data_IF_848485425214
#
_entry.id   IF_848485425214
#
_cell.length_a   1.000
_cell.length_b   1.000
_cell.length_c   1.000
_cell.angle_alpha   90.00
_cell.angle_beta   90.00
_cell.angle_gamma   90.00
#
_symmetry.space_group_name_H-M   'P 1'
#
loop_
_entity.id
_entity.type
_entity.pdbx_description
1 polymer ?
#
# COMPACT_ATOMS: atom_id res chain seq x y z
N UNK A 1 33.94 41.95 22.81
CA UNK A 1 33.66 40.69 22.87
C UNK A 1 31.98 40.39 22.24
N UNK A 2 32.11 40.11 20.98
CA UNK A 2 30.99 39.50 20.21
C UNK A 2 30.44 38.16 20.43
N UNK A 3 28.60 38.29 20.96
CA UNK A 3 28.41 37.38 20.46
C UNK A 3 27.27 37.25 19.38
N UNK A 4 27.99 36.05 18.73
CA UNK A 4 27.19 35.81 17.33
C UNK A 4 25.91 35.03 17.53
N UNK A 5 24.61 35.60 16.88
CA UNK A 5 23.50 34.66 16.88
C UNK A 5 22.83 34.97 14.95
N UNK A 6 23.03 33.45 14.80
CA UNK A 6 22.44 33.31 13.50
C UNK A 6 21.44 32.76 13.24
N UNK A 7 20.46 34.17 13.23
CA UNK A 7 18.75 33.68 12.35
C UNK A 7 19.21 33.21 11.14
N UNK A 8 19.24 31.97 10.86
CA UNK A 8 19.16 31.45 9.16
C UNK A 8 17.45 31.02 9.55
N UNK A 9 16.94 31.13 8.54
CA UNK A 9 15.43 30.75 7.70
C UNK A 9 14.35 32.05 8.08
N UNK A 10 14.41 32.65 6.89
CA UNK A 10 13.24 33.42 6.66
C UNK A 10 12.36 32.31 5.77
N UNK A 11 10.61 32.09 6.64
CA UNK A 11 9.91 32.07 5.71
C UNK A 11 10.01 31.25 4.22
N UNK A 12 9.64 30.10 4.05
CA UNK A 12 8.61 28.76 3.70
C UNK A 12 7.61 29.19 3.49
N UNK A 13 6.36 29.61 2.69
CA UNK A 13 4.84 29.23 2.72
C UNK A 13 4.74 28.82 2.29
N UNK A 14 3.96 27.75 2.64
CA UNK A 14 2.81 26.24 1.45
C UNK A 14 1.77 27.43 0.71
N UNK A 15 1.25 26.66 -0.12
CA UNK A 15 0.22 27.19 -0.85
C UNK A 15 -0.85 26.05 -1.02
N UNK A 16 -1.77 25.75 -1.61
CA UNK A 16 -2.41 24.10 -2.18
C UNK A 16 -2.83 25.67 -3.42
N UNK A 17 -2.50 24.63 -4.65
CA UNK A 17 -3.51 25.41 -6.18
C UNK A 17 -3.36 24.20 -7.08
N UNK A 18 -4.61 24.09 -7.73
CA UNK A 18 -4.90 23.32 -8.81
C UNK A 18 -4.39 21.70 -8.67
N UNK A 19 -4.85 21.05 -6.96
CA UNK A 19 -4.15 19.65 -6.72
C UNK A 19 -2.87 19.59 -6.62
N UNK A 20 -2.33 20.10 -6.43
CA UNK A 20 -0.32 20.46 -6.19
C UNK A 20 -0.03 21.69 -5.00
N UNK A 21 0.61 21.25 -4.11
CA UNK A 21 1.28 21.62 -2.77
C UNK A 21 2.21 22.62 -3.57
N UNK A 22 2.48 23.69 -3.62
CA UNK A 22 3.29 24.58 -3.98
C UNK A 22 4.07 24.99 -3.23
N UNK A 23 5.26 25.20 -2.75
CA UNK A 23 6.78 25.59 -2.16
C UNK A 23 6.73 27.44 -3.37
N UNK A 24 6.46 28.47 -2.76
CA UNK A 24 6.94 29.94 -3.34
C UNK A 24 7.98 29.92 -1.86
N UNK A 25 9.74 29.89 -2.61
CA UNK A 25 10.62 30.01 -1.83
C UNK A 25 11.31 31.24 -2.72
N UNK A 26 11.12 32.99 -1.94
CA UNK A 26 11.41 33.98 -2.28
C UNK A 26 12.87 33.81 -2.23
N UNK A 27 13.95 33.21 -3.41
CA UNK A 27 15.21 33.41 -3.27
C UNK A 27 15.55 33.77 -4.73
N UNK A 28 16.48 35.09 -4.02
CA UNK A 28 17.55 36.15 -5.03
C UNK A 28 18.29 35.30 -5.40
N UNK A 29 18.50 35.76 -6.97
CA UNK A 29 19.49 34.86 -7.71
C UNK A 29 21.23 35.52 -6.76
N UNK A 30 21.68 34.37 -7.05
CA UNK A 30 22.56 34.41 -6.94
C UNK A 30 23.79 34.49 -8.21
N UNK A 31 23.85 35.79 -8.69
CA UNK A 31 25.59 35.83 -9.50
C UNK A 31 26.80 35.26 -9.22
N UNK A 32 27.05 33.94 -9.31
CA UNK A 32 28.48 33.85 -9.25
C UNK A 32 29.22 33.81 -10.30
N UNK A 33 30.35 34.59 -10.45
CA UNK A 33 31.14 34.98 -10.94
C UNK A 33 31.21 33.73 -12.83
N UNK A 34 31.24 34.08 -13.84
CA UNK A 34 31.81 33.45 -14.99
C UNK A 34 32.19 31.73 -14.85
N UNK A 35 30.87 30.86 -14.96
CA UNK A 35 31.54 29.44 -14.98
C UNK A 35 30.15 28.42 -15.12
N UNK A 36 30.11 28.02 -16.36
CA UNK A 36 28.81 27.14 -16.11
C UNK A 36 28.88 25.94 -15.17
N UNK A 37 27.62 26.15 -14.06
CA UNK A 37 27.99 25.00 -13.39
C UNK A 37 26.33 25.51 -12.75
N UNK A 38 24.99 25.08 -13.54
CA UNK A 38 23.66 25.11 -13.54
C UNK A 38 22.78 24.55 -13.85
N UNK A 39 23.27 22.73 -14.21
CA UNK A 39 22.02 22.25 -14.62
C UNK A 39 21.98 21.15 -13.70
N UNK A 40 22.80 20.49 -12.72
CA UNK A 40 23.11 18.93 -12.04
C UNK A 40 22.07 18.89 -11.06
N UNK A 41 21.95 20.17 -10.20
CA UNK A 41 21.39 20.82 -9.01
C UNK A 41 19.94 20.54 -9.15
N UNK A 42 19.60 21.05 -10.28
CA UNK A 42 18.01 21.65 -10.74
C UNK A 42 17.27 20.24 -11.17
N UNK A 43 18.02 19.78 -11.72
CA UNK A 43 18.40 18.09 -12.02
C UNK A 43 17.59 17.14 -11.28
N UNK A 44 19.00 17.16 -10.14
CA UNK A 44 18.44 16.09 -9.24
C UNK A 44 17.14 16.65 -7.96
N UNK A 45 17.39 17.91 -8.58
CA UNK A 45 15.96 18.50 -7.29
C UNK A 45 13.98 17.80 -8.18
N UNK A 46 15.06 17.84 -9.91
CA UNK A 46 13.32 17.49 -10.41
C UNK A 46 13.13 16.26 -10.65
N UNK A 47 14.81 15.00 -10.45
CA UNK A 47 14.31 13.65 -10.43
C UNK A 47 14.00 13.30 -9.00
N UNK A 48 13.87 13.96 -7.70
CA UNK A 48 13.53 13.71 -6.63
C UNK A 48 12.27 13.76 -6.63
N UNK A 49 11.73 15.35 -7.39
CA UNK A 49 10.58 15.37 -7.53
C UNK A 49 9.44 13.53 -7.49
N UNK A 50 10.09 13.72 -8.86
CA UNK A 50 9.58 12.84 -9.72
C UNK A 50 9.46 11.66 -9.32
N UNK A 51 10.30 11.30 -8.47
CA UNK A 51 10.38 10.07 -7.44
C UNK A 51 9.52 9.95 -6.35
N UNK A 52 9.54 11.55 -5.53
CA UNK A 52 8.34 11.01 -4.88
C UNK A 52 6.91 11.48 -5.14
N UNK A 53 6.78 11.58 -6.44
CA UNK A 53 5.78 11.98 -7.21
C UNK A 53 5.22 10.67 -7.50
N UNK A 54 6.07 9.79 -8.14
CA UNK A 54 6.08 8.39 -8.56
C UNK A 54 5.80 7.20 -6.88
N UNK A 55 6.20 7.88 -5.96
CA UNK A 55 5.41 7.27 -4.80
C UNK A 55 4.31 7.43 -4.19
N UNK A 56 3.77 8.31 -4.62
CA UNK A 56 2.85 9.17 -4.29
C UNK A 56 1.51 8.67 -5.04
N UNK A 57 2.12 7.64 -5.72
CA UNK A 57 0.82 6.52 -6.92
C UNK A 57 0.46 5.10 -5.95
N UNK A 58 0.94 4.85 -5.02
CA UNK A 58 0.68 4.04 -4.20
C UNK A 58 0.91 4.78 -2.92
N UNK A 59 -1.03 4.58 -2.53
CA UNK A 59 -1.10 5.27 -1.16
C UNK A 59 -0.34 4.41 0.03
N UNK A 60 0.66 4.70 0.33
CA UNK A 60 1.54 4.52 1.45
C UNK A 60 1.26 4.71 2.61
N UNK A 61 1.81 3.76 4.01
CA UNK A 61 1.06 4.22 4.98
C UNK A 61 0.93 5.42 5.21
N UNK A 62 -0.68 5.60 6.16
CA UNK A 62 -0.39 7.07 6.40
C UNK A 62 -0.23 7.70 8.05
N UNK A 63 0.79 6.68 8.30
CA UNK A 63 1.58 6.77 9.61
C UNK A 63 2.81 5.42 9.82
N UNK A 64 3.69 6.06 10.49
CA UNK A 64 4.94 5.06 10.95
C UNK A 64 5.32 5.64 12.58
N UNK A 65 4.80 3.95 13.08
CA UNK A 65 5.79 4.63 14.31
C UNK A 65 7.02 4.46 15.03
N UNK A 66 7.52 5.12 15.52
CA UNK A 66 8.33 5.68 15.89
C UNK A 66 9.53 4.49 16.26
N UNK A 67 11.17 4.37 15.76
CA UNK A 67 12.15 3.02 15.67
C UNK A 67 11.64 2.57 16.81
N UNK A 68 11.75 3.17 17.86
CA UNK A 68 11.30 2.35 19.56
C UNK A 68 10.05 1.82 20.25
N UNK A 69 9.01 2.26 19.90
CA UNK A 69 7.96 1.77 19.51
C UNK A 69 7.00 1.18 18.67
N UNK A 70 7.83 0.31 17.54
CA UNK A 70 7.95 -0.45 16.62
C UNK A 70 7.75 -2.33 16.98
N UNK A 71 6.63 -2.52 16.27
CA UNK A 71 6.66 -3.85 16.96
C UNK A 71 7.59 -4.37 15.87
N UNK A 72 8.12 -5.50 16.24
CA UNK A 72 8.74 -6.55 15.32
C UNK A 72 8.60 -5.96 13.23
N UNK A 73 7.09 -6.76 13.32
CA UNK A 73 6.27 -6.92 12.15
C UNK A 73 6.15 -5.83 11.69
N UNK A 74 6.43 -4.50 11.66
CA UNK A 74 6.35 -3.28 11.06
C UNK A 74 7.42 -3.01 10.85
N UNK A 75 8.01 -2.78 9.50
CA UNK A 75 9.61 -2.63 8.79
C UNK A 75 9.49 -1.29 7.77
N UNK A 76 10.36 -0.95 7.75
CA UNK A 76 10.97 0.18 6.80
C UNK A 76 11.10 -0.83 5.03
N UNK A 77 10.12 -1.19 4.50
CA UNK A 77 10.39 -1.84 3.44
C UNK A 77 8.66 -1.60 2.06
N UNK A 78 8.79 -1.18 1.21
CA UNK A 78 7.93 -1.26 0.49
C UNK A 78 7.08 -2.31 0.60
N UNK A 79 5.69 -2.07 0.22
CA UNK A 79 4.53 -2.41 0.62
C UNK A 79 4.69 -3.51 -1.03
N UNK A 80 3.85 -4.57 -0.70
CA UNK A 80 3.66 -5.53 -1.65
C UNK A 80 2.53 -4.66 -2.97
N UNK A 81 3.17 -4.31 -3.81
CA UNK A 81 2.12 -3.33 -4.99
C UNK A 81 1.40 -4.37 -6.03
N UNK A 82 0.81 -3.27 -6.70
CA UNK A 82 -0.01 -3.55 -7.65
C UNK A 82 0.61 -4.72 -8.85
N UNK A 83 -0.24 -5.67 -8.86
CA UNK A 83 0.57 -7.02 -9.97
C UNK A 83 1.80 -7.60 -9.31
N UNK A 84 2.41 -7.46 -8.28
CA UNK A 84 3.60 -7.98 -7.79
C UNK A 84 3.16 -9.14 -7.32
N UNK A 85 2.13 -9.97 -7.44
CA UNK A 85 1.84 -11.19 -6.53
C UNK A 85 0.31 -11.79 -7.52
N UNK A 86 0.57 -12.67 -8.21
CA UNK A 86 -0.41 -13.24 -8.83
C UNK A 86 -1.73 -14.27 -8.33
N UNK A 87 -2.63 -14.26 -8.97
CA UNK A 87 -3.42 -14.99 -7.85
C UNK A 87 -3.16 -16.69 -7.53
N UNK A 88 -2.16 -16.98 -8.84
CA UNK A 88 -1.67 -18.37 -9.04
C UNK A 88 -0.49 -18.31 -7.95
N UNK A 89 -0.31 -17.62 -7.02
CA UNK A 89 0.41 -18.08 -5.95
C UNK A 89 -0.32 -18.29 -4.74
N UNK A 90 -1.56 -18.07 -4.45
CA UNK A 90 -2.28 -18.58 -3.45
C UNK A 90 -3.46 -19.47 -3.53
N UNK A 91 -3.47 -19.92 -2.55
CA UNK A 91 -3.51 -21.31 -2.35
C UNK A 91 -5.21 -20.80 -1.87
N UNK A 92 -6.30 -21.98 -2.38
CA UNK A 92 -7.49 -21.42 -2.14
C UNK A 92 -8.06 -22.28 -0.48
N UNK A 93 -8.93 -21.32 0.47
CA UNK A 93 -9.37 -21.23 1.08
C UNK A 93 -9.42 -22.99 2.02
N UNK A 94 -10.22 -23.86 0.59
CA UNK A 94 -10.85 -24.98 0.70
C UNK A 94 -9.40 -26.89 1.29
N UNK A 95 -8.41 -25.68 0.58
CA UNK A 95 -6.63 -26.84 0.94
C UNK A 95 -6.34 -26.35 2.59
N UNK A 96 -6.88 -25.43 3.07
CA UNK A 96 -6.75 -25.15 4.61
C UNK A 96 -7.60 -25.62 5.50
N UNK A 97 -8.87 -25.57 5.02
CA UNK A 97 -10.13 -26.33 5.65
C UNK A 97 -10.23 -27.48 5.41
N UNK A 98 -9.00 -28.64 4.56
CA UNK A 98 -9.14 -30.05 5.11
C UNK A 98 -8.58 -30.85 6.15
N UNK A 99 -7.65 -29.47 6.57
CA UNK A 99 -7.02 -30.00 8.23
C UNK A 99 -7.35 -29.15 9.34
N UNK A 100 -7.63 -27.85 9.16
CA UNK A 100 -7.93 -27.20 9.71
C UNK A 100 -9.82 -26.81 9.78
N UNK A 101 -10.37 -27.96 10.01
CA UNK A 101 -11.94 -27.90 9.59
C UNK A 101 -12.61 -26.88 10.52
N UNK A 102 -12.49 -26.54 11.93
CA UNK A 102 -13.06 -25.91 12.81
C UNK A 102 -12.82 -24.28 12.61
N UNK A 103 -11.78 -23.87 12.42
CA UNK A 103 -11.11 -22.42 11.79
C UNK A 103 -11.96 -21.90 10.63
N UNK A 104 -12.05 -22.96 9.52
CA UNK A 104 -13.02 -23.31 8.11
C UNK A 104 -14.03 -22.84 8.14
N UNK A 105 -14.99 -23.59 9.22
CA UNK A 105 -15.78 -23.16 9.45
C UNK A 105 -16.39 -22.00 10.11
N UNK A 106 -15.55 -21.29 11.05
CA UNK A 106 -15.54 -20.11 11.92
C UNK A 106 -15.46 -18.95 10.45
N UNK A 107 -14.64 -18.94 9.68
CA UNK A 107 -14.09 -18.46 8.63
C UNK A 107 -15.52 -18.12 7.73
N UNK A 108 -15.68 -19.27 7.46
CA UNK A 108 -16.68 -19.32 6.44
C UNK A 108 -18.47 -18.66 6.76
N UNK A 109 -18.49 -18.04 7.75
CA UNK A 109 -19.22 -17.17 8.29
C UNK A 109 -19.41 -16.32 8.43
N UNK A 110 -17.74 -15.63 8.44
CA UNK A 110 -17.42 -14.16 8.85
C UNK A 110 -17.68 -13.43 7.87
N UNK A 111 -17.42 -11.98 7.99
CA UNK A 111 -17.48 -11.19 7.07
C UNK A 111 -16.34 -10.91 6.41
N UNK A 112 -14.58 -11.43 6.59
CA UNK A 112 -13.88 -11.66 5.57
C UNK A 112 -13.87 -12.37 4.77
N UNK A 113 -15.42 -14.04 4.69
CA UNK A 113 -15.33 -14.41 3.69
C UNK A 113 -15.90 -13.88 2.69
N UNK A 114 -16.80 -13.14 3.00
CA UNK A 114 -17.55 -11.87 2.04
C UNK A 114 -16.89 -10.93 2.21
N UNK A 115 -16.15 -10.47 1.78
CA UNK A 115 -15.28 -9.74 2.24
C UNK A 115 -15.88 -8.71 0.88
N UNK A 116 -15.83 -8.85 -0.49
CA UNK A 116 -15.78 -8.21 -1.43
C UNK A 116 -17.08 -8.63 -1.88
N UNK A 117 -17.81 -9.72 -1.70
CA UNK A 117 -19.04 -10.58 -1.99
C UNK A 117 -20.11 -10.41 -1.55
N UNK A 118 -20.09 -9.66 -0.27
CA UNK A 118 -21.38 -8.88 0.56
C UNK A 118 -21.96 -7.82 -0.41
N UNK A 119 -23.30 -8.08 -0.42
CA UNK A 119 -24.09 -7.32 -1.38
C UNK A 119 -24.01 -5.96 -1.30
N UNK A 120 -24.20 -5.59 0.26
CA UNK A 120 -24.10 -4.39 1.04
C UNK A 120 -23.09 -3.53 0.95
N UNK A 121 -21.88 -4.00 0.59
CA UNK A 121 -20.61 -3.46 0.52
C UNK A 121 -20.38 -3.21 -0.94
N UNK A 122 -21.14 -4.20 -2.20
CA UNK A 122 -20.81 -3.96 -3.63
C UNK A 122 -21.70 -2.74 -3.71
N UNK A 123 -22.97 -2.45 -3.20
CA UNK A 123 -24.04 -1.60 -3.51
C UNK A 123 -23.26 0.19 -2.96
N UNK A 124 -22.40 -0.07 -2.17
CA UNK A 124 -22.04 1.20 -1.61
C UNK A 124 -20.71 1.45 -2.51
N UNK A 125 -19.71 0.15 -2.94
CA UNK A 125 -18.33 0.56 -3.50
C UNK A 125 -18.57 1.14 -4.85
N UNK A 126 -19.66 0.55 -5.65
CA UNK A 126 -20.79 1.02 -6.35
C UNK A 126 -21.57 2.38 -6.90
N UNK A 127 -21.73 2.77 -5.60
CA UNK A 127 -22.27 3.90 -5.61
C UNK A 127 -20.90 4.84 -5.02
N UNK A 128 -20.40 4.96 -4.39
CA UNK A 128 -18.85 5.69 -4.68
C UNK A 128 -18.09 5.77 -5.94
N UNK A 129 -18.16 4.95 -6.77
CA UNK A 129 -17.72 4.64 -7.66
C UNK A 129 -18.02 5.35 -8.64
N UNK A 130 -19.39 5.80 -8.45
CA UNK A 130 -20.74 6.69 -9.67
C UNK A 130 -20.35 7.95 -9.08
N UNK A 131 -20.15 8.26 -8.02
CA UNK A 131 -19.79 9.82 -7.63
C UNK A 131 -18.63 10.17 -7.28
N UNK A 132 -17.50 9.65 -7.35
CA UNK A 132 -16.48 9.58 -7.15
C UNK A 132 -15.99 11.12 -8.36
N UNK A 133 -15.08 11.84 -7.95
CA UNK A 133 -14.29 12.78 -8.77
C UNK A 133 -12.69 13.22 -8.52
N UNK A 134 -12.05 13.27 -9.94
CA UNK A 134 -10.63 13.77 -9.49
C UNK A 134 -10.20 12.24 -8.14
N UNK A 135 -8.58 13.23 -7.38
CA UNK A 135 -8.53 12.14 -6.18
C UNK A 135 -9.28 10.78 -5.74
N UNK A 136 -11.14 11.20 -5.08
CA UNK A 136 -11.45 10.46 -5.13
C UNK A 136 -11.63 9.08 -6.14
N UNK A 137 -11.16 9.22 -7.08
CA UNK A 137 -11.65 7.70 -7.78
C UNK A 137 -10.45 7.02 -7.87
N UNK A 138 -9.40 7.82 -7.39
CA UNK A 138 -8.00 6.69 -6.76
C UNK A 138 -8.54 6.20 -5.51
N UNK A 139 -8.94 6.85 -4.17
CA UNK A 139 -9.93 6.66 -3.10
C UNK A 139 -10.35 5.45 -3.53
N UNK A 140 -11.36 5.55 -4.37
CA UNK A 140 -12.07 3.83 -4.83
C UNK A 140 -11.46 2.58 -5.04
N UNK A 141 -10.04 2.92 -5.32
CA UNK A 141 -9.04 1.82 -5.79
C UNK A 141 -8.57 1.18 -4.65
N UNK A 142 -8.88 2.33 -3.54
CA UNK A 142 -8.05 1.44 -1.83
C UNK A 142 -9.11 0.24 -1.46
N UNK A 143 -10.18 0.64 -1.90
CA UNK A 143 -10.94 -0.15 -1.12
C UNK A 143 -10.81 -1.76 -1.38
N UNK A 144 -10.27 -2.18 -2.45
CA UNK A 144 -10.46 -3.50 -2.85
C UNK A 144 -8.67 -3.89 -2.30
N UNK A 145 -7.99 -3.13 -1.76
CA UNK A 145 -6.86 -3.41 -1.30
C UNK A 145 -6.98 -4.26 0.16
N UNK A 146 -8.15 -3.95 0.67
CA UNK A 146 -8.71 -5.13 1.83
C UNK A 146 -10.40 -6.04 1.14
N UNK A 147 -10.36 -5.31 0.35
CA UNK A 147 -11.95 -6.30 -0.01
C UNK A 147 -11.63 -7.48 -0.56
N UNK A 148 -10.76 -7.63 -1.79
CA UNK A 148 -10.10 -7.92 -2.46
C UNK A 148 -8.99 -8.48 -2.69
N UNK A 149 -8.17 -8.67 -1.77
CA UNK A 149 -6.50 -8.29 -1.70
C UNK A 149 -5.95 -8.79 -2.65
N UNK A 150 -6.46 -10.16 -3.04
CA UNK A 150 -5.36 -10.92 -4.12
C UNK A 150 -5.90 -10.32 -5.08
N UNK A 151 -7.18 -9.51 -5.72
CA UNK A 151 -7.56 -9.03 -7.00
C UNK A 151 -5.85 -7.71 -7.00
N UNK A 152 -6.05 -7.19 -5.66
CA UNK A 152 -5.05 -6.41 -6.24
C UNK A 152 -3.56 -6.74 -6.63
N UNK A 153 -2.93 -7.32 -5.01
CA UNK A 153 -1.84 -7.54 -5.67
C UNK A 153 -1.55 -8.30 -7.16
N UNK A 154 -2.78 -9.14 -7.43
CA UNK A 154 -2.44 -9.70 -8.88
C UNK A 154 -2.36 -8.73 -10.21
N UNK A 155 -3.11 -7.52 -10.05
CA UNK A 155 -3.22 -6.48 -11.33
C UNK A 155 -3.60 -6.36 -12.42
N UNK A 156 -4.72 -7.11 -12.81
CA UNK A 156 -5.60 -7.18 -13.84
C UNK A 156 -5.84 -6.07 -14.06
N UNK A 157 -5.83 -4.70 -14.09
CA UNK A 157 -7.27 -3.72 -13.76
C UNK A 157 -7.16 -2.85 -15.05
N UNK A 158 -8.61 -2.94 -14.80
CA UNK A 158 -9.10 -2.13 -15.92
C UNK A 158 -9.53 -0.87 -15.05
N UNK A 159 -9.45 0.66 -15.43
CA UNK A 159 -10.75 1.76 -14.30
C UNK A 159 -12.24 1.47 -14.78
N UNK A 160 -13.00 0.84 -14.93
CA UNK A 160 -14.11 0.54 -14.81
C UNK A 160 -14.22 -1.11 -14.18
N UNK A 161 -13.40 -1.88 -13.91
CA UNK A 161 -13.82 -2.74 -13.04
C UNK A 161 -12.72 -3.18 -12.45
N UNK A 162 -12.59 -3.77 -11.25
CA UNK A 162 -11.36 -4.88 -10.56
C UNK A 162 -11.55 -5.67 -11.32
N UNK A 163 -10.49 -6.28 -12.18
CA UNK A 163 -10.20 -8.06 -11.62
C UNK A 163 -10.63 -8.75 -10.90
N UNK A 164 -11.48 -9.76 -10.87
CA UNK A 164 -11.71 -10.59 -9.57
C UNK A 164 -10.87 -11.99 -9.55
N UNK A 165 -10.08 -12.54 -9.08
CA UNK A 165 -9.73 -14.01 -9.33
C UNK A 165 -10.86 -15.10 -9.73
N UNK A 166 -10.17 -15.65 -10.83
CA UNK A 166 -10.41 -16.52 -11.69
C UNK A 166 -11.79 -17.56 -10.84
N UNK A 167 -10.74 -18.09 -9.47
CA UNK A 167 -11.68 -18.43 -8.01
C UNK A 167 -12.18 -17.55 -7.75
N UNK A 168 -13.57 -17.73 -7.52
CA UNK A 168 -14.63 -16.90 -6.32
C UNK A 168 -13.84 -17.36 -5.27
N UNK A 169 -13.33 -18.09 -4.31
CA UNK A 169 -13.00 -18.42 -3.26
C UNK A 169 -11.67 -17.56 -2.97
N UNK A 170 -11.17 -17.11 -4.06
CA UNK A 170 -9.71 -15.68 -3.79
C UNK A 170 -10.40 -14.77 -3.68
N UNK A 171 -11.75 -14.50 -4.39
CA UNK A 171 -12.24 -12.45 -4.51
C UNK A 171 -12.18 -11.91 -3.19
N UNK A 172 -12.26 -13.20 -1.71
CA UNK A 172 -12.40 -11.86 -0.53
C UNK A 172 -11.53 -12.09 0.31
N UNK A 173 -11.05 -12.13 1.47
CA UNK A 173 -10.35 -11.76 2.49
C UNK A 173 -10.41 -13.15 3.19
N UNK A 174 -9.19 -14.58 2.41
CA UNK A 174 -8.79 -15.97 3.09
C UNK A 174 -7.93 -16.03 3.87
N UNK A 175 -7.99 -17.65 3.97
CA UNK A 175 -7.01 -17.76 5.23
C UNK A 175 -5.31 -17.47 4.27
N UNK A 176 -5.66 -17.72 3.14
CA UNK A 176 -4.13 -18.04 2.68
C UNK A 176 -3.64 -16.52 2.27
N UNK A 177 -4.37 -15.78 2.04
CA UNK A 177 -3.74 -14.13 1.77
C UNK A 177 -3.76 -13.67 3.33
N UNK A 178 -4.23 -14.02 4.37
CA UNK A 178 -4.06 -13.31 5.71
C UNK A 178 -2.71 -13.80 5.99
N UNK A 179 -2.86 -15.30 6.12
CA UNK A 179 -1.69 -16.27 6.82
C UNK A 179 0.09 -15.92 6.27
N UNK A 180 0.28 -15.15 4.37
CA UNK A 180 0.45 -14.69 4.20
C UNK A 180 1.26 -13.29 4.44
N UNK A 181 0.53 -12.76 5.34
CA UNK A 181 1.17 -11.10 5.47
C UNK A 181 2.58 -11.29 6.43
N UNK A 182 3.63 -11.04 5.66
CA UNK A 182 5.06 -11.51 6.70
C UNK A 182 5.48 -10.14 7.56
N UNK A 183 4.94 -8.77 6.93
CA UNK A 183 5.38 -7.62 7.30
C UNK A 183 4.18 -6.66 6.94
N UNK A 184 4.19 -5.41 7.80
CA UNK A 184 3.85 -4.07 7.63
C UNK A 184 4.42 -2.62 7.28
N UNK A 185 4.23 -1.42 6.21
CA UNK A 185 5.42 -1.03 6.11
C UNK A 185 4.71 0.43 7.24
N UNK A 186 3.58 0.22 7.90
CA UNK A 186 3.25 1.24 8.73
C UNK A 186 1.61 1.18 9.25
N UNK A 187 0.94 1.71 9.35
CA UNK A 187 -0.64 1.51 9.77
C UNK A 187 -0.96 2.85 8.74
N UNK A 188 -2.40 2.46 8.11
CA UNK A 188 -3.33 3.19 7.10
C UNK A 188 -3.60 1.77 6.37
N UNK A 189 -3.95 2.34 4.61
CA UNK A 189 -4.52 1.77 3.68
C UNK A 189 -3.88 0.76 3.57
N UNK A 190 -3.92 -0.84 4.13
CA UNK A 190 -3.36 -2.06 3.91
C UNK A 190 -1.97 -2.01 3.11
N UNK A 191 -1.14 -1.44 3.98
CA UNK A 191 0.23 -1.48 3.86
C UNK A 191 0.89 -2.70 4.01
N UNK A 192 0.74 -3.59 3.67
CA UNK A 192 0.67 -5.31 3.56
C UNK A 192 1.80 -5.45 2.87
N UNK A 193 2.94 -6.61 3.46
CA UNK A 193 3.77 -7.10 2.58
C UNK A 193 3.70 -8.60 2.68
N UNK A 194 3.17 -9.33 1.35
CA UNK A 194 2.82 -10.29 1.17
C UNK A 194 3.80 -11.77 1.03
N UNK A 195 3.88 -12.89 1.50
CA UNK A 195 4.59 -13.82 0.92
C UNK A 195 3.64 -14.98 0.91
N UNK A 196 3.50 -15.32 -0.16
CA UNK A 196 2.78 -16.37 -0.18
C UNK A 196 2.94 -17.91 -0.28
N UNK A 197 4.51 -17.91 -0.78
CA UNK A 197 4.82 -19.37 -1.18
C UNK A 197 4.60 -18.94 -2.78
N UNK A 198 4.66 -20.21 -3.51
CA UNK A 198 4.09 -20.39 -4.68
C UNK A 198 3.15 -21.80 -5.17
N UNK A 199 1.51 -21.28 -5.14
CA UNK A 199 0.47 -22.36 -4.96
C UNK A 199 0.51 -23.37 -6.18
N UNK A 200 1.20 -22.57 -7.51
CA UNK A 200 1.15 -23.37 -8.54
C UNK A 200 2.50 -24.31 -8.26
N UNK A 201 3.33 -24.01 -7.67
CA UNK A 201 4.30 -25.07 -7.49
C UNK A 201 4.14 -26.18 -6.01
N UNK A 202 3.16 -26.59 -5.61
CA UNK A 202 3.15 -26.64 -4.24
C UNK A 202 3.89 -26.41 -3.24
N UNK A 203 3.62 -25.12 -3.13
CA UNK A 203 4.91 -24.22 -2.26
C UNK A 203 3.72 -23.31 -1.16
N UNK A 204 3.55 -23.70 -0.24
CA UNK A 204 2.87 -23.30 1.02
C UNK A 204 4.04 -22.18 1.24
N UNK A 205 5.35 -21.81 1.21
CA UNK A 205 5.74 -21.01 2.16
C UNK A 205 5.94 -20.72 3.81
N UNK A 206 6.06 -19.61 3.99
CA UNK A 206 5.56 -19.86 5.63
C UNK A 206 4.27 -19.08 5.76
N UNK A 207 3.37 -19.75 6.34
CA UNK A 207 2.10 -19.27 6.97
C UNK A 207 2.48 -18.75 8.42
N UNK A 208 1.62 -17.65 8.88
CA UNK A 208 2.01 -16.75 10.02
C UNK A 208 0.21 -16.69 10.82
N UNK A 209 0.36 -17.63 11.79
CA UNK A 209 -0.59 -17.25 12.42
C UNK A 209 -0.87 -16.18 13.48
N UNK A 210 -1.48 -16.03 14.29
CA UNK A 210 -1.89 -14.69 15.60
C UNK A 210 -1.50 -15.24 16.70
N UNK A 211 -0.61 -16.49 17.21
CA UNK A 211 0.21 -16.60 18.07
C UNK A 211 1.88 -16.91 17.75
N UNK A 212 2.29 -16.72 18.80
CA UNK A 212 3.75 -16.74 18.44
C UNK A 212 4.41 -18.20 18.87
N UNK A 213 3.60 -19.24 18.26
CA UNK A 213 3.86 -20.60 18.28
C UNK A 213 4.52 -21.08 16.94
N UNK A 214 4.40 -19.68 15.79
CA UNK A 214 4.92 -20.50 14.27
C UNK A 214 7.22 -20.26 14.78
N UNK A 215 7.79 -21.42 14.72
CA UNK A 215 8.75 -21.17 14.78
C UNK A 215 9.70 -20.27 14.12
N UNK A 216 10.59 -19.49 14.82
CA UNK A 216 11.70 -18.33 14.19
C UNK A 216 11.97 -18.67 12.56
N UNK A 217 11.22 -18.53 11.65
CA UNK A 217 11.94 -18.74 10.65
C UNK A 217 12.85 -17.59 10.02
#
# INVERSE_FOLDING_TARGET
MEKRWFTLFKKFEWRYEKGRQIMKGSGNLFKIGSGTVFCCVAAAFALMGLAVELWAQEWAPSWQLPRRDRPANLIEAPITGRGEMPESRFFPPMICGACHTDIFQQWRGSTHAYAWSDPLFQALYQKGRQEAKGEQIEVMDSCVRCHSPVSFTAGEWTTTQPPMPSEASKQNVFCDFCHSIKATAGIGNAPFIVDPGDAAKMDFGTKRGPFKDSPKT
#
